data_IF_549987983520
#
_entry.id   IF_549987983520
#
_cell.length_a   1.000
_cell.length_b   1.000
_cell.length_c   1.000
_cell.angle_alpha   90.00
_cell.angle_beta   90.00
_cell.angle_gamma   90.00
#
_symmetry.space_group_name_H-M   'P 1'
#
loop_
_entity.id
_entity.type
_entity.pdbx_description
1 polymer ?
#
# COMPACT_ATOMS: atom_id res chain seq x y z
N UNK A 1 18.81 8.11 -5.16
CA UNK A 1 17.54 8.11 -4.56
C UNK A 1 17.54 7.30 -3.30
N UNK A 2 17.52 7.95 -1.89
CA UNK A 2 16.95 7.55 -0.46
C UNK A 2 15.35 6.79 -0.74
N UNK A 3 15.45 5.49 -0.25
CA UNK A 3 13.87 5.18 -0.60
C UNK A 3 12.91 6.26 0.78
N UNK A 4 11.57 6.09 0.48
CA UNK A 4 10.83 6.30 1.43
C UNK A 4 10.34 5.32 2.62
N UNK A 5 10.47 6.56 3.10
CA UNK A 5 10.23 5.82 4.65
C UNK A 5 8.91 6.21 5.21
N UNK A 6 8.02 5.83 5.59
CA UNK A 6 6.54 6.23 5.70
C UNK A 6 5.98 4.94 6.89
N UNK A 7 6.15 5.15 8.17
CA UNK A 7 5.39 4.26 9.24
C UNK A 7 4.14 4.59 9.07
N UNK A 8 3.59 5.14 8.95
CA UNK A 8 2.10 5.65 8.93
C UNK A 8 1.65 4.95 7.94
N UNK A 9 1.89 4.70 6.55
CA UNK A 9 1.49 3.71 5.52
C UNK A 9 1.86 2.61 5.92
N UNK A 10 2.90 2.27 6.06
CA UNK A 10 2.99 0.98 6.35
C UNK A 10 1.99 0.05 7.51
N UNK A 11 1.97 1.13 8.83
CA UNK A 11 0.54 0.78 9.39
C UNK A 11 -0.98 0.69 8.81
N UNK A 12 -0.73 2.04 8.14
CA UNK A 12 -2.43 1.31 7.06
C UNK A 12 -2.09 0.30 6.18
N UNK A 13 -1.20 -0.25 5.38
CA UNK A 13 -1.26 -1.28 5.29
C UNK A 13 -1.45 -2.64 5.78
N UNK A 14 -1.14 -2.96 7.05
CA UNK A 14 -1.19 -3.69 7.95
C UNK A 14 -2.79 -3.50 8.24
N UNK A 15 -3.68 -2.79 8.30
CA UNK A 15 -5.27 -2.62 8.78
C UNK A 15 -6.07 -3.19 7.44
N UNK A 16 -5.22 -3.66 6.03
CA UNK A 16 -5.99 -3.90 4.98
C UNK A 16 -6.29 -5.47 5.11
N UNK A 17 -7.28 -6.05 3.80
CA UNK A 17 -6.86 -7.63 4.14
C UNK A 17 -6.26 -7.95 2.98
N UNK A 18 -5.04 -9.17 3.54
CA UNK A 18 -4.17 -9.93 2.55
C UNK A 18 -5.00 -10.32 1.03
N UNK A 19 -3.78 -9.72 0.04
CA UNK A 19 -4.32 -9.51 -1.23
C UNK A 19 -4.71 -11.00 -1.65
N UNK A 20 -4.06 -12.23 -0.95
CA UNK A 20 -4.46 -13.47 -1.78
C UNK A 20 -5.49 -13.99 -0.92
N UNK A 21 -5.89 -14.20 0.60
CA UNK A 21 -6.98 -14.83 1.13
C UNK A 21 -7.79 -14.11 2.29
N UNK A 22 -7.51 -12.42 1.76
CA UNK A 22 -8.51 -11.43 2.37
C UNK A 22 -8.83 -11.59 3.87
N UNK A 23 -7.62 -12.09 4.40
CA UNK A 23 -8.11 -12.45 5.62
C UNK A 23 -7.25 -11.13 6.29
N UNK A 24 -7.95 -10.67 7.44
CA UNK A 24 -7.68 -9.19 8.41
C UNK A 24 -6.59 -9.39 9.44
N UNK A 25 -6.68 -11.05 9.81
CA UNK A 25 -5.52 -11.69 11.02
C UNK A 25 -4.17 -11.38 10.75
N UNK A 26 -3.17 -11.07 11.11
CA UNK A 26 -1.73 -11.12 11.48
C UNK A 26 -1.46 -10.31 10.24
N UNK A 27 -1.76 -9.53 9.54
CA UNK A 27 -1.49 -8.98 8.09
C UNK A 27 -0.52 -8.02 8.30
N UNK A 28 1.07 -8.25 7.44
CA UNK A 28 2.32 -7.78 7.55
C UNK A 28 2.18 -7.11 6.03
N UNK A 29 2.66 -5.59 6.18
CA UNK A 29 3.29 -4.86 5.05
C UNK A 29 4.66 -5.52 4.22
N UNK A 30 4.30 -6.10 2.89
CA UNK A 30 5.23 -6.72 2.41
C UNK A 30 5.94 -5.90 1.30
N UNK A 31 7.18 -5.27 1.22
CA UNK A 31 7.75 -5.14 0.47
C UNK A 31 8.45 -5.43 -0.82
N UNK A 32 7.72 -4.90 -1.92
CA UNK A 32 7.76 -5.98 -3.31
C UNK A 32 8.55 -4.78 -4.08
N UNK A 33 8.92 -3.89 -3.85
CA UNK A 33 10.14 -3.11 -4.70
C UNK A 33 11.69 -3.97 -5.03
N UNK A 34 12.34 -3.30 -6.27
CA UNK A 34 13.54 -3.45 -6.62
C UNK A 34 14.72 -3.29 -5.45
N UNK A 35 15.44 -4.22 -4.82
CA UNK A 35 15.78 -3.57 -3.70
C UNK A 35 17.59 -4.50 -4.05
N UNK A 36 18.35 -3.77 -3.90
CA UNK A 36 20.12 -4.22 -3.75
C UNK A 36 20.63 -5.23 -2.83
N UNK A 37 21.55 -5.34 -3.13
CA UNK A 37 22.84 -5.74 -1.55
C UNK A 37 22.75 -4.59 -0.43
N UNK A 38 22.06 -4.82 0.44
CA UNK A 38 22.14 -3.59 1.46
C UNK A 38 21.33 -2.96 1.78
N UNK A 39 20.35 -2.71 0.61
CA UNK A 39 19.24 -1.38 0.04
C UNK A 39 18.23 -1.95 0.63
N UNK A 40 16.75 -1.46 1.06
CA UNK A 40 16.13 -1.36 1.08
C UNK A 40 14.98 -0.70 0.60
N UNK A 41 13.55 -1.38 -0.22
CA UNK A 41 12.93 -0.83 -1.01
C UNK A 41 11.96 0.02 -0.33
N UNK A 42 11.13 0.96 -1.32
CA UNK A 42 10.69 2.27 -0.49
C UNK A 42 9.20 1.53 -0.08
N UNK A 43 8.81 2.08 1.05
CA UNK A 43 8.06 1.85 1.90
C UNK A 43 6.63 2.25 1.52
N UNK A 44 6.69 2.97 0.03
CA UNK A 44 5.42 2.76 -1.09
C UNK A 44 4.92 1.61 -1.77
N UNK A 45 6.11 0.89 -1.80
CA UNK A 45 6.49 -0.38 -2.70
C UNK A 45 5.65 -1.86 -1.34
N UNK A 46 4.88 -1.67 -0.84
CA UNK A 46 4.49 -2.37 0.25
C UNK A 46 2.90 -2.79 0.07
N UNK A 47 2.62 -4.31 0.26
CA UNK A 47 1.42 -4.54 0.21
C UNK A 47 1.12 -5.57 1.26
N UNK A 48 -0.28 -5.96 1.77
CA UNK A 48 -0.55 -6.83 2.72
C UNK A 48 -0.84 -8.25 2.26
N UNK A 49 -0.65 -8.88 3.03
CA UNK A 49 -0.07 -9.77 3.20
C UNK A 49 0.10 -10.17 4.20
N UNK A 50 -0.79 -11.62 4.55
CA UNK A 50 -0.68 -12.58 5.81
C UNK A 50 0.40 -12.98 6.06
N UNK A 51 0.96 -13.47 7.17
CA UNK A 51 1.93 -13.98 7.65
C UNK A 51 2.44 -15.07 6.94
N UNK A 52 1.56 -16.13 6.18
CA UNK A 52 1.48 -17.22 5.91
C UNK A 52 2.34 -17.10 4.15
N UNK A 53 1.25 -16.07 3.46
CA UNK A 53 1.45 -14.96 2.57
C UNK A 53 2.50 -14.91 2.20
N UNK A 54 2.83 -14.18 3.43
CA UNK A 54 4.02 -13.02 3.36
C UNK A 54 5.31 -14.28 3.54
N UNK A 55 5.35 -15.11 4.64
CA UNK A 55 6.43 -15.40 5.17
C UNK A 55 6.82 -17.20 5.08
N UNK A 56 5.95 -17.79 5.73
CA UNK A 56 5.83 -19.10 6.03
C UNK A 56 5.02 -20.23 5.41
N UNK A 57 4.01 -19.64 4.36
CA UNK A 57 3.41 -20.64 3.84
C UNK A 57 4.82 -21.68 2.50
N UNK A 58 4.38 -22.22 2.07
CA UNK A 58 5.15 -23.05 0.37
C UNK A 58 5.34 -22.50 -0.55
N UNK A 59 3.75 -21.28 -0.75
CA UNK A 59 3.16 -20.33 -2.09
C UNK A 59 3.90 -18.65 -1.30
N UNK A 60 4.40 -18.72 -0.29
CA UNK A 60 4.70 -17.14 0.23
C UNK A 60 5.73 -16.53 -0.87
N UNK A 61 5.56 -15.28 -0.52
CA UNK A 61 6.39 -14.20 -1.37
C UNK A 61 7.57 -14.59 -1.02
N UNK A 62 8.41 -14.90 0.19
CA UNK A 62 9.27 -15.43 0.67
C UNK A 62 10.21 -15.96 0.26
N UNK A 63 9.35 -17.11 0.06
CA UNK A 63 9.63 -18.81 -0.68
C UNK A 63 9.58 -18.96 -2.02
N UNK A 64 8.64 -18.16 -2.75
CA UNK A 64 8.29 -18.15 -4.30
C UNK A 64 9.23 -16.86 -4.94
N UNK A 65 9.67 -16.17 -4.31
CA UNK A 65 9.86 -14.35 -4.99
C UNK A 65 8.97 -14.05 -6.04
N UNK A 66 9.14 -12.35 -6.25
CA UNK A 66 8.14 -11.55 -6.59
C UNK A 66 7.49 -12.41 -8.06
N UNK A 67 8.39 -12.65 -8.84
CA UNK A 67 7.36 -13.02 -10.24
C UNK A 67 6.99 -14.66 -10.03
N UNK A 68 7.50 -15.59 -9.42
CA UNK A 68 6.90 -16.82 -9.23
C UNK A 68 5.34 -16.24 -8.23
N UNK A 69 5.26 -16.08 -7.42
CA UNK A 69 4.20 -15.48 -5.97
C UNK A 69 3.23 -14.67 -7.43
N UNK A 70 4.06 -13.87 -7.91
CA UNK A 70 2.72 -13.04 -8.75
C UNK A 70 2.10 -13.66 -9.95
N UNK A 71 2.61 -14.78 -10.44
CA UNK A 71 2.49 -16.03 -11.23
C UNK A 71 1.04 -17.05 -10.54
N UNK A 72 1.81 -17.03 -9.01
CA UNK A 72 1.01 -18.57 -8.82
C UNK A 72 -0.25 -17.81 -8.02
N UNK A 73 -0.34 -16.73 -7.69
CA UNK A 73 -1.60 -16.11 -7.49
C UNK A 73 -2.28 -14.83 -8.17
N UNK A 74 -2.17 -15.20 -9.36
CA UNK A 74 -2.19 -14.41 -10.44
C UNK A 74 -2.57 -12.93 -10.18
N UNK A 75 -1.44 -11.98 -9.64
CA UNK A 75 -1.60 -10.83 -9.13
C UNK A 75 -1.01 -10.03 -10.28
N UNK A 76 -1.37 -9.05 -10.21
CA UNK A 76 -0.57 -7.77 -10.77
C UNK A 76 0.12 -6.68 -9.50
N UNK A 77 1.66 -7.34 -9.20
CA UNK A 77 1.63 -6.57 -8.15
C UNK A 77 1.88 -4.86 -8.28
N UNK A 78 2.52 -5.07 -9.47
CA UNK A 78 2.68 -3.59 -9.63
C UNK A 78 1.10 -2.57 -9.84
N UNK A 79 0.49 -2.88 -10.32
CA UNK A 79 -1.25 -2.64 -10.61
C UNK A 79 -1.21 -1.96 -8.67
N UNK A 80 -1.15 -2.96 -8.05
CA UNK A 80 -1.51 -3.37 -6.67
C UNK A 80 -0.62 -2.41 -6.34
N UNK A 81 0.56 -2.32 -6.01
CA UNK A 81 1.08 -0.83 -5.81
C UNK A 81 0.86 0.31 -5.80
N UNK A 82 0.39 0.68 -7.34
CA UNK A 82 -0.41 2.13 -7.84
C UNK A 82 -1.67 2.03 -7.10
N UNK A 83 -1.95 1.40 -7.17
CA UNK A 83 -3.38 1.45 -6.35
C UNK A 83 -3.33 1.74 -5.07
N UNK A 84 -2.79 1.19 -3.80
CA UNK A 84 -1.92 1.30 -2.81
C UNK A 84 -1.92 2.85 -2.58
N UNK A 85 -0.65 2.77 -3.16
CA UNK A 85 -0.09 4.08 -3.21
C UNK A 85 -0.62 5.60 -3.45
N UNK A 86 -2.02 5.59 -4.26
CA UNK A 86 -2.91 6.47 -4.34
C UNK A 86 -3.82 7.25 -3.14
N UNK A 87 -4.21 6.20 -2.36
CA UNK A 87 -4.61 6.20 -0.90
C UNK A 87 -4.09 7.08 0.06
N UNK A 88 -5.26 7.64 0.56
CA UNK A 88 -4.42 8.18 2.12
C UNK A 88 -3.42 7.86 2.45
N UNK A 89 -2.39 8.56 3.11
CA UNK A 89 -0.83 7.65 3.99
C UNK A 89 -0.75 8.55 5.11
N UNK A 90 -0.13 8.23 6.28
CA UNK A 90 0.40 9.33 7.34
C UNK A 90 2.04 9.47 6.66
N UNK A 91 2.10 11.21 6.67
CA UNK A 91 3.04 11.68 6.73
C UNK A 91 3.72 11.83 8.19
N UNK A 92 5.31 11.00 7.90
CA UNK A 92 6.27 10.69 9.22
C UNK A 92 6.41 11.75 10.22
N UNK A 93 6.71 12.64 9.33
CA UNK A 93 7.22 14.30 9.97
C UNK A 93 6.07 14.52 10.54
N UNK A 94 5.09 15.08 10.10
CA UNK A 94 3.93 16.06 10.83
C UNK A 94 2.77 15.44 11.47
N UNK A 95 2.58 13.73 11.16
CA UNK A 95 1.27 12.76 11.47
C UNK A 95 0.02 13.30 11.36
N UNK A 96 -0.30 14.27 9.89
CA UNK A 96 -1.25 14.56 8.88
C UNK A 96 -1.05 13.38 7.81
N UNK A 97 -2.57 12.98 7.46
CA UNK A 97 -2.97 12.13 6.53
C UNK A 97 -2.41 13.22 4.86
N UNK A 98 -2.04 12.24 4.39
CA UNK A 98 -1.80 12.92 3.05
C UNK A 98 -2.65 12.21 2.07
N UNK A 99 -3.45 12.62 1.15
CA UNK A 99 -3.87 11.92 0.14
C UNK A 99 -3.11 12.14 -1.53
N UNK A 100 -2.88 11.27 -2.63
CA UNK A 100 -2.32 11.52 -3.38
C UNK A 100 -3.12 11.69 -4.73
N UNK A 101 -3.09 12.37 -6.14
CA UNK A 101 -3.65 12.10 -6.97
C UNK A 101 -2.42 12.67 -8.30
N UNK A 102 -1.83 12.09 -9.00
CA UNK A 102 -1.45 11.98 -9.94
C UNK A 102 -0.12 12.68 -9.17
N UNK A 103 0.77 14.10 -9.50
CA UNK A 103 1.79 15.00 -8.91
C UNK A 103 1.24 15.54 -7.75
N UNK A 104 0.28 15.50 -7.28
CA UNK A 104 -0.63 16.25 -6.28
C UNK A 104 -0.56 15.57 -4.88
N UNK A 105 -0.08 16.54 -4.16
CA UNK A 105 -0.36 15.84 -2.61
C UNK A 105 -1.60 16.89 -1.82
N UNK A 106 -2.38 16.23 -0.94
CA UNK A 106 -3.29 17.35 -0.72
C UNK A 106 -3.16 16.45 1.04
N UNK A 107 -3.31 17.84 1.98
CA UNK A 107 -3.84 17.11 3.42
C UNK A 107 -4.76 17.01 3.95
N UNK A 108 -4.90 15.59 4.32
CA UNK A 108 -6.66 15.32 4.49
C UNK A 108 -6.91 15.58 6.28
N UNK A 109 -5.82 16.07 7.32
CA UNK A 109 -6.24 16.16 8.64
C UNK A 109 -5.05 15.26 9.30
N UNK A 110 -5.51 15.08 10.71
CA UNK A 110 -4.40 14.20 11.47
C UNK A 110 -4.82 12.99 12.52
N UNK A 111 -6.03 12.86 12.28
CA UNK A 111 -6.78 12.19 13.28
C UNK A 111 -7.74 10.97 12.56
N UNK A 112 -7.59 9.88 13.23
CA UNK A 112 -8.58 8.52 12.45
C UNK A 112 -9.55 8.74 12.05
N UNK A 113 -10.30 9.14 12.86
CA UNK A 113 -11.52 9.51 12.53
C UNK A 113 -11.57 10.58 11.01
N UNK A 114 -10.40 11.39 11.00
CA UNK A 114 -10.24 12.44 9.82
C UNK A 114 -10.09 11.19 8.82
N UNK A 115 -9.63 10.50 8.82
CA UNK A 115 -9.05 9.27 7.73
C UNK A 115 -9.35 8.99 7.04
N UNK A 116 -11.40 8.04 8.00
CA UNK A 116 -12.05 7.18 7.51
C UNK A 116 -12.92 8.28 6.69
N UNK A 117 -13.25 9.93 6.75
CA UNK A 117 -13.84 10.91 6.12
C UNK A 117 -12.45 11.03 4.58
N UNK A 118 -11.37 11.08 4.96
CA UNK A 118 -10.56 11.36 3.83
C UNK A 118 -10.34 10.30 3.00
N UNK A 119 -10.56 9.12 3.25
CA UNK A 119 -10.58 8.04 2.31
C UNK A 119 -12.18 8.20 1.35
N UNK A 120 -13.65 8.63 2.12
CA UNK A 120 -14.18 8.94 1.31
C UNK A 120 -14.14 10.06 0.45
N UNK A 121 -13.86 10.94 1.09
CA UNK A 121 -13.21 12.42 0.26
C UNK A 121 -12.68 12.25 -1.40
N UNK A 122 -11.96 11.35 -1.26
CA UNK A 122 -10.93 10.82 -2.03
C UNK A 122 -11.30 10.10 -3.45
N UNK A 123 -12.38 8.93 -2.80
CA UNK A 123 -13.05 8.38 -3.57
C UNK A 123 -13.51 9.00 -4.43
N UNK A 124 -14.49 9.94 -3.91
CA UNK A 124 -15.67 11.02 -4.40
C UNK A 124 -15.11 11.87 -5.39
N UNK A 125 -13.50 12.26 -5.05
CA UNK A 125 -13.02 13.36 -6.08
C UNK A 125 -12.49 12.27 -7.18
N UNK A 126 -12.62 10.58 -6.44
CA UNK A 126 -11.63 10.04 -7.72
C UNK A 126 -13.04 10.14 -8.86
N UNK A 127 -13.77 9.81 -8.45
CA UNK A 127 -15.16 9.51 -9.28
C UNK A 127 -15.65 11.26 -10.38
N UNK A 128 -15.55 12.20 -9.22
CA UNK A 128 -16.07 13.51 -9.96
C UNK A 128 -14.53 13.60 -11.26
N UNK A 129 -13.42 13.06 -10.79
CA UNK A 129 -12.43 13.68 -12.02
C UNK A 129 -12.90 12.62 -13.39
N UNK A 130 -12.70 11.34 -13.06
CA UNK A 130 -13.68 10.23 -14.36
C UNK A 130 -14.83 10.87 -14.31
N UNK A 131 -15.19 11.21 -14.18
CA UNK A 131 -16.71 11.89 -14.85
C UNK A 131 -16.38 13.12 -15.62
N UNK A 132 -15.67 14.20 -15.30
CA UNK A 132 -15.25 14.91 -16.59
C UNK A 132 -14.33 14.78 -17.42
N UNK A 133 -13.56 13.84 -17.54
CA UNK A 133 -13.04 13.28 -18.76
C UNK A 133 -14.02 12.39 -19.74
N UNK A 134 -14.96 12.09 -19.17
CA UNK A 134 -15.90 11.56 -19.95
C UNK A 134 -16.52 11.50 -21.10
#
# INVERSE_FOLDING_TARGET
MKPVRNPGYLRWIRSLPCVVCRTTYAVEAAHTGPHGLGQKSSDLSAIPLCGRHHRTGDDSYHRLGPRRFAEVHQLDIRAIVARLSEKPFIRAESGAFVGRFGDQEYELGSTEAGLARAIRRMSQLRREMETEVA
#
